data_IF_951347722848
#
_entry.id   IF_951347722848
#
_cell.length_a   1.000
_cell.length_b   1.000
_cell.length_c   1.000
_cell.angle_alpha   90.00
_cell.angle_beta   90.00
_cell.angle_gamma   90.00
#
_symmetry.space_group_name_H-M   'P 1'
#
loop_
_entity.id
_entity.type
_entity.pdbx_description
1 polymer ?
#
# COMPACT_ATOMS: atom_id res chain seq x y z
N UNK A 1 -20.27 13.11 -4.90
CA UNK A 1 -19.65 12.05 -4.05
C UNK A 1 -18.38 11.55 -5.26
N UNK A 2 -17.03 12.23 -5.28
CA UNK A 2 -16.34 11.66 -6.26
C UNK A 2 -15.75 10.35 -5.10
N UNK A 3 -15.65 9.19 -5.74
CA UNK A 3 -15.10 7.66 -4.94
C UNK A 3 -13.82 8.70 -5.21
N UNK A 4 -12.59 8.85 -4.38
CA UNK A 4 -11.50 8.91 -4.65
C UNK A 4 -10.65 7.43 -5.31
N UNK A 5 -10.36 7.51 -6.69
CA UNK A 5 -9.63 7.17 -7.12
C UNK A 5 -8.68 6.00 -6.48
N UNK A 6 -8.23 4.57 -6.24
CA UNK A 6 -7.07 4.14 -5.66
C UNK A 6 -6.26 3.98 -6.56
N UNK A 7 -5.06 4.83 -5.89
CA UNK A 7 -3.53 4.48 -6.39
C UNK A 7 -2.64 3.16 -5.62
N UNK A 8 -2.38 2.34 -6.23
CA UNK A 8 -1.28 1.31 -5.54
C UNK A 8 0.07 1.73 -5.66
N UNK A 9 1.06 1.81 -5.04
CA UNK A 9 2.26 2.01 -5.08
C UNK A 9 3.01 0.66 -4.66
N UNK A 10 3.20 -0.22 -5.52
CA UNK A 10 3.75 -1.73 -5.09
C UNK A 10 5.50 -1.41 -4.92
N UNK A 11 6.05 -1.98 -3.85
CA UNK A 11 7.50 -2.27 -3.16
C UNK A 11 7.64 -3.25 -3.00
N UNK A 12 8.31 -3.77 -4.07
CA UNK A 12 8.35 -4.99 -4.41
C UNK A 12 9.62 -5.50 -4.98
N UNK A 13 10.82 -6.52 -4.70
CA UNK A 13 12.05 -6.57 -5.31
C UNK A 13 11.25 -7.76 -6.45
N UNK A 14 10.64 -8.94 -5.69
CA UNK A 14 10.28 -9.57 -7.03
C UNK A 14 9.15 -9.42 -7.80
N UNK A 15 9.85 -9.88 -9.42
CA UNK A 15 8.87 -8.85 -10.61
C UNK A 15 7.40 -10.14 -10.38
N UNK A 16 7.34 -10.83 -9.84
CA UNK A 16 6.06 -12.08 -10.09
C UNK A 16 5.40 -11.79 -9.03
N UNK A 17 5.81 -11.37 -7.86
CA UNK A 17 5.34 -11.21 -6.77
C UNK A 17 4.35 -9.66 -7.14
N UNK A 18 5.32 -8.88 -7.37
CA UNK A 18 4.59 -7.82 -7.85
C UNK A 18 3.65 -7.66 -9.17
N UNK A 19 3.56 -8.69 -9.83
CA UNK A 19 2.70 -8.60 -11.36
C UNK A 19 1.58 -9.67 -10.49
N UNK A 20 1.77 -10.49 -9.79
CA UNK A 20 0.43 -11.15 -9.30
C UNK A 20 -0.06 -10.05 -8.53
N UNK A 21 0.47 -9.35 -7.37
CA UNK A 21 -0.20 -8.20 -6.94
C UNK A 21 -1.18 -7.28 -7.63
N UNK A 22 -0.38 -6.59 -8.65
CA UNK A 22 -1.04 -5.68 -9.33
C UNK A 22 -2.23 -6.03 -10.45
N UNK A 23 -2.45 -7.57 -10.60
CA UNK A 23 -3.23 -8.43 -11.43
C UNK A 23 -4.67 -8.43 -10.58
N UNK A 24 -4.21 -8.56 -9.69
CA UNK A 24 -5.62 -8.99 -7.99
C UNK A 24 -5.77 -7.97 -7.75
N UNK A 25 -4.90 -6.78 -7.75
CA UNK A 25 -5.90 -5.29 -6.77
C UNK A 25 -6.22 -4.83 -8.32
N UNK A 26 -6.07 -4.90 -9.65
CA UNK A 26 -7.06 -4.47 -10.54
C UNK A 26 -7.80 -5.28 -10.81
N UNK A 27 -8.38 -6.78 -10.36
CA UNK A 27 -9.15 -7.80 -10.52
C UNK A 27 -9.96 -6.99 -9.16
N UNK A 28 -9.92 -6.88 -8.16
CA UNK A 28 -10.39 -6.39 -6.77
C UNK A 28 -10.85 -4.73 -7.48
N UNK A 29 -10.04 -3.77 -8.04
CA UNK A 29 -10.34 -2.45 -8.24
C UNK A 29 -10.45 -2.50 -10.11
N UNK A 30 -11.57 -2.41 -10.85
CA UNK A 30 -11.02 -2.30 -11.99
C UNK A 30 -10.16 -1.27 -12.84
N UNK A 31 -10.82 0.05 -11.84
CA UNK A 31 -10.68 0.80 -12.08
C UNK A 31 -8.93 1.70 -11.36
N UNK A 32 -8.48 1.06 -10.57
CA UNK A 32 -7.00 1.51 -10.11
C UNK A 32 -6.21 1.70 -10.75
N UNK A 33 -5.18 3.02 -10.62
CA UNK A 33 -3.88 2.70 -10.73
C UNK A 33 -2.89 1.95 -9.81
N UNK A 34 -1.91 1.41 -10.85
CA UNK A 34 -1.16 0.35 -9.96
C UNK A 34 0.37 0.74 -10.49
N UNK A 35 1.34 0.77 -9.97
CA UNK A 35 2.88 0.99 -10.07
C UNK A 35 3.62 0.29 -9.14
N UNK A 36 4.27 -0.78 -9.90
CA UNK A 36 5.31 -1.00 -9.21
C UNK A 36 6.82 -0.39 -8.72
N UNK A 37 7.88 -0.65 -7.95
CA UNK A 37 8.91 0.01 -7.82
C UNK A 37 9.52 -1.28 -7.31
N UNK A 38 10.89 -1.63 -7.83
CA UNK A 38 11.85 -2.57 -6.77
C UNK A 38 12.42 -1.93 -5.96
N UNK A 39 13.05 -0.72 -5.62
CA UNK A 39 13.23 -0.01 -4.59
C UNK A 39 12.36 1.39 -4.12
N UNK A 40 13.05 1.05 -2.89
CA UNK A 40 11.81 2.38 -2.16
C UNK A 40 12.81 3.50 -2.40
N UNK A 41 14.29 3.84 -3.11
CA UNK A 41 14.55 5.04 -3.06
C UNK A 41 13.61 5.74 -4.14
N UNK A 42 13.51 5.07 -4.63
CA UNK A 42 12.29 5.54 -6.37
C UNK A 42 11.12 6.10 -5.77
N UNK A 43 10.77 6.29 -4.73
CA UNK A 43 9.40 6.40 -4.01
C UNK A 43 8.73 7.68 -4.27
N UNK A 44 10.19 8.33 -3.97
CA UNK A 44 10.18 10.18 -3.04
C UNK A 44 9.87 10.89 -4.44
N UNK A 45 10.17 10.48 -5.94
CA UNK A 45 9.75 11.14 -7.12
C UNK A 45 8.73 9.99 -7.98
N UNK A 46 8.27 9.28 -7.47
CA UNK A 46 6.74 9.14 -7.23
C UNK A 46 5.67 9.01 -6.79
N UNK A 47 6.12 9.29 -5.31
CA UNK A 47 4.27 9.34 -4.92
C UNK A 47 3.91 11.16 -5.33
N UNK A 48 2.47 11.31 -5.54
CA UNK A 48 2.09 12.23 -6.17
C UNK A 48 2.16 13.29 -4.50
N UNK A 49 1.98 14.48 -4.46
CA UNK A 49 1.01 15.61 -3.65
C UNK A 49 0.09 15.21 -2.80
N UNK A 50 -0.39 15.47 -1.84
CA UNK A 50 -1.28 14.62 -0.98
C UNK A 50 -2.87 15.91 -1.32
N UNK A 51 -2.48 16.67 -2.44
CA UNK A 51 -3.32 17.08 -2.86
C UNK A 51 -3.96 16.69 -4.33
N UNK A 52 -3.73 15.12 -4.62
CA UNK A 52 -4.10 14.35 -5.62
C UNK A 52 -5.43 13.91 -5.75
N UNK A 53 -5.96 13.77 -6.67
CA UNK A 53 -7.47 13.03 -7.13
C UNK A 53 -7.55 12.04 -6.06
N UNK A 54 -6.74 11.18 -6.21
CA UNK A 54 -6.09 9.86 -6.31
C UNK A 54 -6.21 9.59 -4.49
N UNK A 55 -6.28 8.42 -3.91
CA UNK A 55 -5.61 8.30 -2.33
C UNK A 55 -4.85 6.94 -2.94
N UNK A 56 -3.86 7.24 -2.56
CA UNK A 56 -2.23 6.55 -2.54
C UNK A 56 -1.74 5.66 -1.62
N UNK A 57 -1.87 4.31 -1.80
CA UNK A 57 -1.67 3.27 -0.77
C UNK A 57 0.10 2.89 -1.40
N UNK A 58 0.66 2.40 -0.26
CA UNK A 58 2.08 2.14 -0.06
C UNK A 58 2.16 0.72 0.21
N UNK A 59 2.09 -0.47 -0.62
CA UNK A 59 2.44 -2.00 -0.70
C UNK A 59 3.66 -2.30 -0.31
N UNK A 60 4.18 -2.95 1.14
CA UNK A 60 5.79 -2.88 0.86
C UNK A 60 5.71 -4.38 1.61
N UNK A 61 6.68 -5.11 1.83
CA UNK A 61 7.49 -6.34 2.50
C UNK A 61 8.67 -5.88 3.45
N UNK A 62 9.02 -4.29 3.93
CA UNK A 62 9.84 -3.94 4.32
C UNK A 62 9.34 -4.33 5.19
N UNK A 63 10.26 -4.64 6.77
CA UNK A 63 10.00 -4.59 8.48
C UNK A 63 10.20 -3.18 8.72
N UNK A 64 9.34 -3.23 9.90
CA UNK A 64 9.06 -1.48 10.68
C UNK A 64 10.21 -1.00 10.70
N UNK A 65 11.44 -1.48 11.00
CA UNK A 65 12.64 -0.80 11.22
C UNK A 65 13.53 -0.27 9.72
N UNK A 66 13.13 -0.88 9.24
CA UNK A 66 13.37 -0.46 7.55
C UNK A 66 12.63 0.67 7.11
N UNK A 67 11.02 0.72 7.44
CA UNK A 67 10.35 1.80 7.48
C UNK A 67 10.28 2.94 7.84
N UNK A 68 11.01 2.98 8.88
CA UNK A 68 11.41 4.02 9.91
C UNK A 68 13.17 4.15 9.05
N UNK A 69 14.18 3.62 8.90
CA UNK A 69 15.52 4.02 8.21
C UNK A 69 15.17 4.59 6.91
N UNK A 70 14.52 3.82 6.03
CA UNK A 70 14.64 4.41 4.87
C UNK A 70 13.72 5.92 4.77
N UNK A 71 12.81 6.47 6.14
CA UNK A 71 12.03 7.80 5.94
C UNK A 71 10.61 7.43 5.35
N UNK A 72 10.13 6.06 5.11
CA UNK A 72 9.09 5.87 4.03
C UNK A 72 7.81 6.26 5.04
N UNK A 73 7.70 5.93 5.89
CA UNK A 73 6.51 5.73 6.69
C UNK A 73 6.64 7.43 7.55
N UNK A 74 7.64 8.36 7.28
CA UNK A 74 7.31 10.03 7.27
C UNK A 74 7.09 10.70 5.96
N UNK A 75 7.53 10.21 4.76
CA UNK A 75 7.08 10.45 3.21
C UNK A 75 5.77 9.93 3.29
N UNK A 76 5.50 8.98 3.93
CA UNK A 76 3.63 8.23 3.17
C UNK A 76 2.67 9.46 4.45
N UNK A 77 3.65 9.98 5.42
CA UNK A 77 2.37 10.55 6.07
C UNK A 77 2.08 12.15 5.79
N UNK A 78 3.39 12.47 5.71
CA UNK A 78 3.10 14.19 4.70
C UNK A 78 2.92 13.91 3.26
N UNK A 79 2.60 12.45 2.52
CA UNK A 79 2.19 12.53 1.12
C UNK A 79 0.44 12.19 1.42
N UNK A 80 -0.26 12.07 2.63
CA UNK A 80 -1.18 11.09 3.07
C UNK A 80 -1.52 9.89 2.28
N UNK A 81 -0.73 9.25 2.31
CA UNK A 81 -0.45 8.46 1.45
C UNK A 81 -0.85 6.87 2.70
N UNK A 82 -1.67 5.71 2.46
CA UNK A 82 -1.90 4.39 3.55
C UNK A 82 -0.38 4.00 3.42
N UNK A 83 -0.30 2.94 4.44
CA UNK A 83 0.75 1.98 4.03
C UNK A 83 -0.23 0.73 4.29
N UNK A 84 0.50 -0.50 4.06
CA UNK A 84 -0.03 -1.61 3.61
C UNK A 84 1.47 -2.84 3.92
N UNK A 85 1.75 -3.13 5.14
CA UNK A 85 2.77 -3.84 5.63
C UNK A 85 2.89 -5.37 4.68
N UNK A 86 2.96 -5.92 4.42
CA UNK A 86 2.82 -7.32 3.91
C UNK A 86 3.44 -8.56 4.94
N UNK A 87 2.75 -9.53 5.62
CA UNK A 87 3.53 -9.85 7.02
C UNK A 87 4.69 -10.46 6.65
N UNK A 88 5.34 -10.86 7.40
CA UNK A 88 6.81 -11.08 7.32
C UNK A 88 7.27 -11.15 8.68
N UNK A 89 8.23 -10.52 9.04
CA UNK A 89 8.95 -10.46 10.49
C UNK A 89 8.57 -9.51 11.83
N UNK A 90 7.60 -9.05 11.36
CA UNK A 90 7.09 -7.47 12.01
C UNK A 90 5.46 -8.52 12.52
N UNK A 91 4.79 -8.48 13.98
CA UNK A 91 3.57 -8.65 14.46
C UNK A 91 2.76 -8.17 13.46
N UNK A 92 1.78 -8.64 13.23
CA UNK A 92 0.30 -7.84 12.99
C UNK A 92 -0.06 -6.57 13.88
N UNK A 93 0.09 -6.87 14.72
CA UNK A 93 -0.60 -6.43 16.02
C UNK A 93 0.67 -5.19 16.15
N UNK A 94 1.50 -5.06 15.92
CA UNK A 94 2.43 -3.94 15.78
C UNK A 94 2.23 -3.56 15.12
N UNK A 95 2.16 -3.57 13.51
CA UNK A 95 1.27 -2.93 11.88
C UNK A 95 0.57 -2.14 12.54
N UNK A 96 -0.76 -2.56 13.00
CA UNK A 96 -2.03 -2.35 13.09
C UNK A 96 -2.00 -1.35 14.23
N UNK A 97 -1.38 -1.27 15.37
CA UNK A 97 -0.82 0.02 16.37
C UNK A 97 -0.56 1.11 15.97
N UNK A 98 0.42 1.32 14.52
CA UNK A 98 0.64 2.24 13.99
C UNK A 98 -0.20 3.11 13.20
N UNK A 99 -1.61 2.47 12.96
CA UNK A 99 -2.67 2.94 12.00
C UNK A 99 -2.24 2.20 10.22
N UNK A 100 -1.25 1.43 10.53
CA UNK A 100 -1.18 1.08 8.50
C UNK A 100 -1.93 -0.72 8.96
N UNK A 101 -2.07 -0.83 7.73
CA UNK A 101 -2.63 -2.18 7.34
C UNK A 101 -1.79 -3.43 6.90
N UNK A 102 -1.99 -4.34 7.24
CA UNK A 102 -1.43 -5.79 6.90
C UNK A 102 -1.91 -6.49 6.36
N UNK A 103 -1.22 -7.25 5.16
CA UNK A 103 -1.59 -8.38 3.98
C UNK A 103 -0.97 -9.39 4.34
N UNK A 104 -1.23 -10.89 4.37
CA UNK A 104 -0.75 -12.12 4.55
C UNK A 104 0.34 -12.47 3.47
N UNK A 105 1.11 -13.35 4.01
CA UNK A 105 2.35 -13.76 3.15
C UNK A 105 2.58 -15.15 3.57
N UNK A 106 2.20 -15.98 2.29
CA UNK A 106 1.81 -16.01 0.86
C UNK A 106 0.39 -15.42 0.96
N UNK A 107 -0.12 -14.09 -0.17
CA UNK A 107 -1.46 -13.91 0.08
C UNK A 107 -2.19 -14.52 -1.18
N UNK A 108 -3.44 -14.42 -0.93
CA UNK A 108 -4.49 -14.95 -2.51
C UNK A 108 -5.12 -13.90 -2.89
N UNK A 109 -6.14 -13.63 -4.31
CA UNK A 109 -6.31 -12.93 -4.93
C UNK A 109 -7.31 -12.21 -3.19
N UNK A 110 -8.73 -13.24 -2.86
CA UNK A 110 -9.83 -13.13 -1.81
C UNK A 110 -8.59 -11.74 -0.51
N UNK A 111 -7.45 -12.48 -0.18
CA UNK A 111 -6.56 -11.22 0.73
C UNK A 111 -6.76 -9.89 -0.05
N UNK A 112 -6.56 -9.87 -0.93
CA UNK A 112 -6.61 -8.43 -1.75
C UNK A 112 -7.61 -7.29 -2.33
N UNK A 113 -9.10 -8.48 -2.40
CA UNK A 113 -9.96 -7.84 -2.13
C UNK A 113 -10.22 -7.44 -0.99
N UNK A 114 -10.23 -7.78 0.10
CA UNK A 114 -10.54 -7.95 1.75
C UNK A 114 -10.32 -6.57 2.26
N UNK A 115 -8.26 -6.40 1.47
CA UNK A 115 -7.78 -5.37 2.09
C UNK A 115 -8.33 -4.00 1.20
N UNK A 116 -8.73 -4.50 -0.21
CA UNK A 116 -9.40 -2.97 -0.82
C UNK A 116 -10.43 -2.05 0.16
N UNK A 117 -11.74 -3.86 0.43
CA UNK A 117 -12.59 -3.67 1.44
C UNK A 117 -12.41 -2.60 2.46
N UNK A 118 -11.42 -3.13 3.17
CA UNK A 118 -11.14 -2.41 4.34
C UNK A 118 -10.57 -0.62 4.06
N UNK A 119 -9.58 -0.76 2.86
CA UNK A 119 -9.52 0.59 2.47
C UNK A 119 -10.81 1.46 2.21
N UNK A 120 -11.28 0.85 1.41
CA UNK A 120 -12.47 1.33 1.09
C UNK A 120 -13.47 2.03 1.85
N UNK A 121 -13.48 1.09 3.07
CA UNK A 121 -14.50 1.75 4.25
C UNK A 121 -14.01 2.94 5.14
N UNK A 122 -12.39 2.90 5.04
CA UNK A 122 -11.66 3.97 6.08
C UNK A 122 -11.87 5.38 5.71
N UNK A 123 -12.23 5.51 4.19
CA UNK A 123 -13.04 6.77 3.93
C UNK A 123 -14.22 7.15 4.88
N UNK A 124 -14.79 6.82 5.25
CA UNK A 124 -16.11 7.18 5.91
C UNK A 124 -15.96 8.19 7.34
N UNK A 125 -15.20 8.40 7.74
CA UNK A 125 -14.67 9.00 8.89
C UNK A 125 -14.10 10.41 8.90
N UNK A 126 -14.63 11.48 7.74
CA UNK A 126 -14.37 12.92 8.25
C UNK A 126 -15.53 13.92 8.98
#
# INVERSE_FOLDING_TARGET
>A
MTDSKLRFVIIEKDSFIAHDMQSGLQAAVPDCDTRWLPNVSDVVEQLPSAAADARTVLITKLSLSQLEETGLSNLAQQRGAEIVVRLGEDPKEEITRRGWFSLESPFTWDDLADLVGALSSRSVTM
#
